data_IF_213172368555
#
_entry.id   IF_213172368555
#
_cell.length_a   1.000
_cell.length_b   1.000
_cell.length_c   1.000
_cell.angle_alpha   90.00
_cell.angle_beta   90.00
_cell.angle_gamma   90.00
#
_symmetry.space_group_name_H-M   'P 1'
#
loop_
_entity.id
_entity.type
_entity.pdbx_description
1 polymer ?
#
# COMPACT_ATOMS: atom_id res chain seq x y z
N UNK A 1 7.19 -26.84 -18.13
CA UNK A 1 6.33 -26.06 -18.15
C UNK A 1 6.50 -24.15 -18.21
N UNK A 2 6.32 -24.01 -19.48
CA UNK A 2 6.01 -22.18 -19.89
C UNK A 2 5.06 -21.77 -19.35
N UNK A 3 5.21 -21.15 -18.39
CA UNK A 3 4.03 -20.15 -18.06
C UNK A 3 3.41 -18.99 -18.95
N UNK A 4 1.83 -18.85 -19.06
CA UNK A 4 1.60 -18.21 -20.08
C UNK A 4 2.30 -16.46 -20.06
N UNK A 5 2.60 -16.46 -19.38
CA UNK A 5 2.98 -15.22 -18.88
C UNK A 5 4.73 -15.03 -19.24
N UNK A 6 5.35 -15.96 -19.84
CA UNK A 6 6.65 -16.22 -19.95
C UNK A 6 6.73 -16.19 -21.52
N UNK A 7 7.79 -15.69 -21.99
CA UNK A 7 8.15 -15.21 -23.33
C UNK A 7 7.68 -14.31 -24.45
N UNK A 8 7.00 -13.40 -23.08
CA UNK A 8 5.82 -12.43 -24.28
C UNK A 8 7.14 -11.39 -24.42
N UNK A 9 7.39 -10.69 -25.85
CA UNK A 9 7.95 -9.50 -25.83
C UNK A 9 7.53 -8.19 -24.62
N UNK A 10 9.04 -7.67 -24.50
CA UNK A 10 8.59 -6.42 -23.73
C UNK A 10 7.53 -5.42 -23.46
N UNK A 11 6.71 -5.20 -24.73
CA UNK A 11 5.78 -4.22 -24.52
C UNK A 11 4.59 -4.77 -24.31
N UNK A 12 4.31 -5.91 -24.95
CA UNK A 12 3.03 -7.07 -24.38
C UNK A 12 3.38 -7.03 -23.22
N UNK A 13 4.31 -7.32 -22.62
CA UNK A 13 4.02 -8.19 -20.95
C UNK A 13 3.97 -6.35 -20.13
N UNK A 14 4.07 -5.09 -20.44
CA UNK A 14 4.17 -4.22 -20.03
C UNK A 14 2.76 -4.36 -20.09
N UNK A 15 2.04 -4.03 -20.92
CA UNK A 15 0.31 -3.68 -21.51
C UNK A 15 -0.22 -4.87 -20.89
N UNK A 16 0.54 -6.33 -20.51
CA UNK A 16 -0.38 -7.26 -19.65
C UNK A 16 -0.04 -7.15 -18.01
N UNK A 17 0.80 -6.48 -17.77
CA UNK A 17 1.13 -6.63 -16.27
C UNK A 17 0.24 -4.78 -15.67
N UNK A 18 -0.17 -4.05 -16.81
CA UNK A 18 -1.37 -3.10 -16.46
C UNK A 18 -2.26 -4.29 -16.13
N UNK A 19 -2.88 -4.61 -16.93
CA UNK A 19 -3.98 -5.47 -16.66
C UNK A 19 -4.33 -6.19 -15.26
N UNK A 20 -3.18 -6.81 -15.37
CA UNK A 20 -3.08 -7.41 -14.12
C UNK A 20 -3.01 -6.51 -12.49
N UNK A 21 -2.54 -5.40 -12.49
CA UNK A 21 -2.38 -4.48 -11.98
C UNK A 21 -4.00 -4.26 -11.52
N UNK A 22 -4.84 -3.30 -12.61
CA UNK A 22 -6.02 -2.99 -12.46
C UNK A 22 -7.19 -4.06 -12.01
N UNK A 23 -6.68 -5.42 -12.10
CA UNK A 23 -7.64 -6.66 -12.20
C UNK A 23 -7.04 -6.68 -9.97
N UNK A 24 -6.01 -6.43 -9.81
CA UNK A 24 -5.26 -6.44 -8.34
C UNK A 24 -6.05 -5.31 -7.99
N UNK A 25 -6.18 -4.29 -7.99
CA UNK A 25 -6.89 -3.18 -7.30
C UNK A 25 -8.45 -3.24 -7.12
N UNK A 26 -9.00 -3.87 -8.29
CA UNK A 26 -10.54 -4.36 -8.17
C UNK A 26 -10.62 -5.42 -6.72
N UNK A 27 -10.04 -6.17 -7.11
CA UNK A 27 -9.90 -7.15 -6.51
C UNK A 27 -10.18 -6.98 -4.90
N UNK A 28 -8.95 -6.28 -4.92
CA UNK A 28 -8.71 -5.68 -2.92
C UNK A 28 -9.54 -4.43 -3.01
N UNK A 29 -9.91 -3.86 -3.77
CA UNK A 29 -11.05 -3.08 -3.43
C UNK A 29 -12.26 -3.99 -3.35
N UNK A 30 -12.62 -4.33 -3.98
CA UNK A 30 -14.15 -5.87 -3.37
C UNK A 30 -14.10 -6.50 -2.29
N UNK A 31 -12.73 -7.33 -2.07
CA UNK A 31 -12.95 -8.24 -1.24
C UNK A 31 -12.13 -7.82 0.26
N UNK A 32 -11.31 -6.83 0.11
CA UNK A 32 -10.83 -6.08 1.77
C UNK A 32 -10.97 -4.81 2.47
N UNK A 33 -11.70 -4.98 3.16
CA UNK A 33 -12.62 -3.78 4.06
C UNK A 33 -11.17 -2.70 4.13
N UNK A 34 -10.32 -2.88 4.60
CA UNK A 34 -8.81 -2.37 4.74
C UNK A 34 -8.76 -1.49 3.82
N UNK A 35 -8.11 -2.28 2.78
CA UNK A 35 -7.83 -1.41 1.32
C UNK A 35 -8.92 -0.33 1.11
N UNK A 36 -10.30 -0.69 1.06
CA UNK A 36 -11.46 0.40 0.82
C UNK A 36 -11.44 1.08 1.90
N UNK A 37 -11.02 1.41 2.85
CA UNK A 37 -10.97 2.67 3.81
C UNK A 37 -9.60 3.61 3.31
N UNK A 38 -8.41 2.74 3.32
CA UNK A 38 -7.11 3.55 2.79
C UNK A 38 -7.43 4.20 1.96
N UNK A 39 -7.95 3.58 0.71
CA UNK A 39 -8.56 4.06 -1.20
C UNK A 39 -9.34 5.15 -0.66
N UNK A 40 -10.31 5.35 -0.01
CA UNK A 40 -11.42 6.72 0.20
C UNK A 40 -9.86 7.55 0.79
N UNK A 41 -9.52 7.58 2.09
CA UNK A 41 -8.45 7.82 2.96
C UNK A 41 -7.55 8.82 2.10
N UNK A 42 -6.94 7.83 1.03
CA UNK A 42 -6.20 8.43 0.31
C UNK A 42 -6.58 9.32 -1.04
N UNK A 43 -7.69 9.25 -1.31
CA UNK A 43 -8.16 10.28 -2.13
C UNK A 43 -8.95 11.43 -1.49
N UNK A 44 -9.01 11.39 -0.23
CA UNK A 44 -8.80 13.15 0.53
C UNK A 44 -7.60 13.56 0.72
N UNK A 45 -6.75 12.50 1.07
CA UNK A 45 -5.37 12.95 1.86
C UNK A 45 -4.29 13.67 0.43
N UNK A 46 -4.38 12.75 -0.86
CA UNK A 46 -3.46 13.37 -1.71
C UNK A 46 -3.87 14.53 -1.96
N UNK A 47 -5.20 14.90 -2.68
CA UNK A 47 -5.30 15.95 -2.99
C UNK A 47 -5.30 17.46 -2.31
N UNK A 48 -5.29 16.92 -1.04
CA UNK A 48 -5.79 18.19 0.32
C UNK A 48 -3.75 18.64 0.39
N UNK A 49 -2.64 17.29 0.37
CA UNK A 49 -1.79 17.46 0.07
C UNK A 49 -1.12 18.37 -0.64
N UNK A 50 -1.63 17.80 -2.06
CA UNK A 50 -1.43 18.95 -3.54
C UNK A 50 -1.96 20.27 -3.86
N UNK A 51 -3.15 20.68 -2.92
CA UNK A 51 -3.27 21.67 -2.41
C UNK A 51 -2.82 22.68 -1.63
N UNK A 52 -1.72 22.15 -0.95
CA UNK A 52 -1.22 22.71 0.54
C UNK A 52 -0.10 23.70 -0.11
N UNK A 53 0.11 25.37 0.53
CA UNK A 53 1.16 26.10 0.03
C UNK A 53 2.78 25.68 1.24
N UNK A 54 3.04 24.27 0.80
CA UNK A 54 4.46 23.69 1.14
C UNK A 54 5.13 23.46 0.01
N UNK A 55 6.43 23.12 0.26
CA UNK A 55 7.42 22.67 -1.15
C UNK A 55 7.24 21.00 -1.62
N UNK A 56 7.52 21.01 -3.02
CA UNK A 56 7.36 20.25 -3.75
C UNK A 56 8.01 18.91 -2.88
N UNK A 57 9.11 18.96 -2.14
CA UNK A 57 9.61 17.49 -1.48
C UNK A 57 8.81 17.40 -0.37
N UNK A 58 8.52 18.28 0.33
CA UNK A 58 7.21 18.47 1.62
C UNK A 58 5.80 17.49 1.18
N UNK A 59 5.38 17.81 -0.24
CA UNK A 59 4.17 16.76 -0.90
C UNK A 59 4.74 16.03 -1.32
N UNK A 60 5.79 14.81 -1.04
CA UNK A 60 6.58 14.02 -2.08
C UNK A 60 6.19 13.32 -0.76
N UNK A 61 6.68 13.80 0.61
CA UNK A 61 6.81 13.26 1.76
C UNK A 61 5.31 12.64 1.77
N UNK A 62 4.17 13.76 1.92
CA UNK A 62 3.28 13.18 2.64
C UNK A 62 2.60 12.51 1.36
N UNK A 63 1.99 12.26 -0.05
CA UNK A 63 1.72 11.52 -0.76
C UNK A 63 2.35 10.02 -0.92
N UNK A 64 3.75 10.15 -0.80
CA UNK A 64 4.58 9.03 -0.54
C UNK A 64 3.92 7.92 0.51
N UNK A 65 4.13 8.76 1.77
CA UNK A 65 3.33 8.30 3.01
C UNK A 65 2.24 7.35 2.73
N UNK A 66 0.98 7.87 2.57
CA UNK A 66 0.18 7.59 1.85
C UNK A 66 -0.14 6.27 1.02
N UNK A 67 0.93 6.31 -0.15
CA UNK A 67 0.71 5.11 -1.33
C UNK A 67 1.51 4.16 -0.33
N UNK A 68 2.58 4.38 0.40
CA UNK A 68 3.44 2.98 0.98
C UNK A 68 2.39 2.22 1.72
N UNK A 69 1.16 2.77 2.82
CA UNK A 69 0.16 2.70 3.18
C UNK A 69 -0.31 1.14 2.80
N UNK A 70 -0.97 2.18 0.97
CA UNK A 70 -1.95 0.96 0.02
C UNK A 70 -1.03 -0.18 -0.24
N UNK A 71 0.65 0.40 -0.62
CA UNK A 71 1.22 -0.77 -1.11
C UNK A 71 1.63 -1.88 -0.24
N UNK A 72 1.54 -1.61 1.20
CA UNK A 72 1.78 -2.48 2.26
C UNK A 72 0.55 -3.32 2.60
N UNK A 73 -0.39 -3.01 2.06
CA UNK A 73 -2.15 -3.38 2.29
C UNK A 73 -2.03 -4.47 1.47
N UNK A 74 -1.74 -3.90 -0.04
CA UNK A 74 -1.89 -4.81 -0.79
C UNK A 74 -0.78 -6.42 -0.83
N UNK A 75 -0.09 -6.23 -0.42
CA UNK A 75 1.08 -7.45 0.02
C UNK A 75 0.70 -7.99 1.12
N UNK A 76 -0.02 -7.24 2.21
CA UNK A 76 -0.23 -8.34 3.30
C UNK A 76 -1.53 -8.98 2.68
N UNK A 77 -2.38 -8.44 1.98
CA UNK A 77 -3.69 -9.05 1.14
C UNK A 77 -3.29 -10.50 0.92
N UNK A 78 -2.17 -10.20 0.05
CA UNK A 78 -1.63 -11.27 -0.91
C UNK A 78 -1.29 -12.65 -0.01
N UNK A 79 -0.16 -11.91 1.10
CA UNK A 79 0.21 -13.13 1.95
C UNK A 79 -1.13 -13.53 2.26
N UNK A 80 -2.24 -12.94 3.41
CA UNK A 80 -3.46 -13.62 3.84
C UNK A 80 -4.11 -14.48 2.45
N UNK A 81 -3.72 -14.08 1.48
CA UNK A 81 -4.34 -15.29 0.46
C UNK A 81 -3.63 -16.48 0.07
N UNK A 82 -2.21 -16.30 0.18
CA UNK A 82 -1.46 -17.59 -0.02
C UNK A 82 -1.96 -18.37 0.87
N UNK A 83 -1.78 -17.77 2.27
CA UNK A 83 -2.08 -18.54 3.67
C UNK A 83 -3.12 -19.19 3.71
N UNK A 84 -4.50 -18.53 3.03
CA UNK A 84 -5.45 -19.25 3.62
C UNK A 84 -5.65 -20.76 2.71
N UNK A 85 -5.08 -19.88 1.19
CA UNK A 85 -4.98 -21.25 0.19
C UNK A 85 -4.12 -22.31 0.76
N UNK A 86 -3.49 -22.31 1.29
CA UNK A 86 -2.23 -23.55 1.86
C UNK A 86 -2.56 -23.96 2.94
N UNK A 87 -2.96 -23.43 4.19
CA UNK A 87 -2.90 -23.78 5.55
C UNK A 87 -4.66 -24.00 6.14
N UNK A 88 -5.18 -25.14 5.86
CA UNK A 88 -6.53 -24.71 6.10
C UNK A 88 -6.63 -24.72 7.94
N UNK A 89 -5.74 -25.33 8.35
CA UNK A 89 -5.35 -25.64 9.92
C UNK A 89 -4.71 -24.34 10.53
N UNK A 90 -5.08 -24.06 11.59
CA UNK A 90 -4.45 -23.23 12.65
C UNK A 90 -2.86 -23.52 12.87
N UNK A 91 -1.86 -23.58 12.14
CA UNK A 91 -0.38 -23.76 12.10
C UNK A 91 0.17 -22.54 12.72
N UNK A 92 1.35 -22.80 13.78
CA UNK A 92 1.85 -21.37 14.14
C UNK A 92 2.72 -20.62 13.23
N UNK A 93 3.27 -21.40 11.93
CA UNK A 93 3.77 -20.65 11.22
C UNK A 93 3.00 -19.59 10.17
N UNK A 94 2.10 -20.12 10.27
CA UNK A 94 0.46 -19.57 9.45
C UNK A 94 0.47 -17.87 10.17
N UNK A 95 0.24 -18.65 11.32
CA UNK A 95 -0.07 -17.68 12.15
C UNK A 95 0.51 -16.23 12.21
N UNK A 96 1.85 -16.54 12.41
CA UNK A 96 3.33 -15.71 12.47
C UNK A 96 3.23 -14.81 11.09
N UNK A 97 3.32 -15.42 9.60
CA UNK A 97 3.19 -14.86 8.32
C UNK A 97 1.82 -13.84 8.95
N UNK A 98 0.72 -14.86 9.36
CA UNK A 98 -0.20 -13.40 8.91
C UNK A 98 0.14 -12.03 10.54
N UNK A 99 0.73 -12.37 11.33
CA UNK A 99 0.93 -11.22 12.32
C UNK A 99 2.21 -10.66 11.93
N UNK A 100 3.11 -10.92 11.47
CA UNK A 100 4.39 -10.14 10.32
C UNK A 100 3.55 -8.66 9.15
N UNK A 101 2.83 -9.82 8.56
CA UNK A 101 1.73 -8.74 7.30
C UNK A 101 1.50 -7.97 8.80
N UNK A 102 0.18 -8.16 9.57
CA UNK A 102 -0.42 -6.89 10.42
C UNK A 102 0.69 -6.10 10.83
N UNK A 103 1.74 -6.44 11.39
CA UNK A 103 2.52 -5.72 11.62
C UNK A 103 3.11 -4.58 11.41
N UNK A 104 3.42 -4.75 9.73
CA UNK A 104 4.05 -4.13 8.43
C UNK A 104 2.80 -3.35 7.98
N UNK A 105 1.98 -3.41 7.95
CA UNK A 105 0.79 -2.55 7.89
C UNK A 105 0.73 -1.60 9.17
N UNK A 106 0.71 -1.93 10.27
CA UNK A 106 0.62 -0.91 11.51
C UNK A 106 1.63 0.38 11.31
N UNK A 107 3.20 -0.18 10.88
CA UNK A 107 4.08 0.27 11.05
C UNK A 107 4.11 1.28 9.55
N UNK A 108 3.38 0.77 8.37
CA UNK A 108 2.89 2.01 7.67
C UNK A 108 2.21 3.29 7.89
N UNK A 109 1.45 2.96 8.62
CA UNK A 109 0.32 3.64 9.58
C UNK A 109 0.63 4.71 10.16
N UNK A 110 1.67 4.13 11.36
CA UNK A 110 2.51 4.77 11.96
C UNK A 110 3.31 5.82 11.15
N UNK A 111 4.32 5.31 10.48
CA UNK A 111 4.97 6.32 9.23
C UNK A 111 4.01 7.38 8.51
N UNK A 112 3.16 7.12 8.62
CA UNK A 112 2.28 8.13 7.91
C UNK A 112 1.90 9.18 8.80
N UNK A 113 1.21 8.27 9.70
CA UNK A 113 1.14 9.53 10.74
C UNK A 113 2.30 10.62 10.93
N UNK A 114 3.24 9.82 10.93
CA UNK A 114 4.69 10.43 11.55
C UNK A 114 4.73 11.80 10.57
N UNK A 115 5.13 11.45 9.50
CA UNK A 115 5.27 12.42 8.12
C UNK A 115 4.64 13.49 8.20
N UNK A 116 3.56 12.95 8.20
CA UNK A 116 1.94 13.95 8.49
C UNK A 116 2.13 15.24 9.42
N UNK A 117 2.70 14.38 10.54
CA UNK A 117 2.50 15.45 11.77
C UNK A 117 3.68 16.23 11.33
N UNK A 118 4.79 15.94 11.30
CA UNK A 118 6.11 16.47 11.48
C UNK A 118 6.27 17.76 9.87
N UNK A 119 5.33 17.17 8.50
CA UNK A 119 5.08 18.34 7.89
C UNK A 119 4.50 19.32 7.78
N UNK A 120 3.46 19.05 8.77
CA UNK A 120 2.46 20.22 9.10
C UNK A 120 2.74 20.91 10.25
N UNK A 121 3.45 20.25 11.32
CA UNK A 121 3.52 20.91 12.75
C UNK A 121 4.99 21.21 12.77
N UNK A 122 6.27 20.36 12.14
CA UNK A 122 7.54 20.48 12.58
C UNK A 122 7.78 21.84 12.25
N UNK A 123 7.67 22.58 11.56
CA UNK A 123 8.19 23.84 11.06
C UNK A 123 8.59 25.00 11.82
N UNK A 124 7.23 24.49 12.65
CA UNK A 124 7.04 25.77 13.29
C UNK A 124 7.98 25.71 15.23
N UNK A 125 8.84 24.57 14.66
CA UNK A 125 9.60 24.42 16.33
C UNK A 125 10.87 24.28 15.74
N UNK A 126 11.62 25.13 14.68
CA UNK A 126 12.81 24.95 14.72
C UNK A 126 13.38 26.79 14.63
N UNK A 127 14.31 26.70 15.52
CA UNK A 127 15.25 28.22 15.92
C UNK A 127 15.78 28.71 14.18
N UNK A 128 15.29 29.65 13.86
CA UNK A 128 15.87 30.33 13.01
C UNK A 128 17.19 30.83 12.89
#
# INVERSE_FOLDING_TARGET
MNSPYKGKPGIKRIWNALFYALDGFTAAFKYEDSFRLEVVLALALIPLALSMHIDALSKALLIGSVMLVLIVELINSAIEAIIDRVSLESHVLAKRAKDFGSAAVMLSLINAAVIWILVLFGGNWMPR
#
